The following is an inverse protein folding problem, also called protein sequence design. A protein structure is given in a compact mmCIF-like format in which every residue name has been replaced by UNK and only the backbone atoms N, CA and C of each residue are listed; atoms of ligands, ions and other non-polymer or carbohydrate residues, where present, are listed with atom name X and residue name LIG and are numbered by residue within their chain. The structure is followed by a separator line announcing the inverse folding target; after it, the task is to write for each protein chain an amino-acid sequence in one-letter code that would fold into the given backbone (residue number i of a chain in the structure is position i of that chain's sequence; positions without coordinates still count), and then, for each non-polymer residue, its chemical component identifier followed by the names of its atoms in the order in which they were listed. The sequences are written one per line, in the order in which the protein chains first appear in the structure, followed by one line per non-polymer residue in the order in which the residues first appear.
data_IF_311124334064
#
_entry.id   IF_311124334064
#
_cell.length_a   1.000
_cell.length_b   1.000
_cell.length_c   1.000
_cell.angle_alpha   90.00
_cell.angle_beta   90.00
_cell.angle_gamma   90.00
#
_symmetry.space_group_name_H-M   'P 1'
#
loop_
_entity.id
_entity.type
_entity.pdbx_description
1 polymer ?
#
# COMPACT_ATOMS: atom_id res chain seq x y z
N UNK A 1 -24.09 33.86 -17.65
CA UNK A 1 -23.73 33.22 -18.97
C UNK A 1 -22.65 33.17 -18.88
N UNK A 2 -22.32 32.00 -18.34
CA UNK A 2 -20.65 31.42 -17.92
C UNK A 2 -20.67 31.02 -19.04
N UNK A 3 -19.71 30.88 -20.39
CA UNK A 3 -18.84 29.81 -20.83
C UNK A 3 -18.46 29.44 -20.56
N UNK A 4 -18.79 27.79 -20.62
CA UNK A 4 -17.92 26.66 -20.94
C UNK A 4 -16.69 26.43 -22.06
N UNK A 5 -15.62 26.70 -21.75
CA UNK A 5 -14.57 26.73 -22.65
C UNK A 5 -14.43 24.85 -22.58
N UNK A 6 -15.34 23.84 -23.74
CA UNK A 6 -15.10 22.99 -24.54
C UNK A 6 -13.99 23.17 -25.20
N UNK A 7 -12.07 22.35 -24.64
CA UNK A 7 -10.99 22.16 -24.98
C UNK A 7 -11.23 21.36 -26.73
N UNK A 8 -10.66 21.43 -27.52
CA UNK A 8 -10.70 20.54 -29.04
C UNK A 8 -9.89 19.35 -28.74
N UNK A 9 -10.16 18.19 -29.68
CA UNK A 9 -10.09 17.09 -28.89
C UNK A 9 -8.27 17.24 -29.60
N UNK A 10 -7.61 18.29 -30.24
CA UNK A 10 -6.77 18.23 -30.88
C UNK A 10 -5.57 19.05 -29.52
N UNK A 11 -6.41 19.79 -28.57
CA UNK A 11 -5.72 20.61 -27.61
C UNK A 11 -5.31 19.37 -26.76
N UNK A 12 -6.16 18.20 -26.45
CA UNK A 12 -5.94 17.42 -25.24
C UNK A 12 -4.91 16.56 -25.42
N UNK A 13 -5.09 16.04 -27.16
CA UNK A 13 -3.87 15.17 -27.20
C UNK A 13 -2.45 15.73 -27.32
N UNK A 14 -2.34 17.36 -27.17
CA UNK A 14 -0.72 17.78 -27.34
C UNK A 14 -0.64 17.46 -25.46
N UNK A 15 -1.61 17.68 -25.51
CA UNK A 15 -1.75 17.90 -23.51
C UNK A 15 -1.17 16.51 -23.34
N UNK A 16 -1.63 15.46 -23.04
CA UNK A 16 -1.29 14.25 -23.05
C UNK A 16 0.13 13.81 -23.64
N UNK A 17 0.65 14.26 -24.98
CA UNK A 17 2.00 14.04 -25.31
C UNK A 17 2.66 14.74 -24.35
N UNK A 18 2.44 15.64 -23.99
CA UNK A 18 3.68 16.52 -23.28
C UNK A 18 3.03 16.34 -22.13
N UNK A 19 3.12 15.64 -20.91
CA UNK A 19 2.68 15.14 -19.94
C UNK A 19 3.49 13.61 -19.74
N UNK A 20 3.37 12.86 -21.21
CA UNK A 20 3.91 11.95 -21.69
C UNK A 20 5.74 12.24 -21.25
N UNK A 21 6.40 12.86 -22.08
CA UNK A 21 7.69 13.20 -21.89
C UNK A 21 7.81 14.05 -20.76
N UNK A 22 7.03 15.10 -19.61
CA UNK A 22 7.81 15.17 -18.73
C UNK A 22 7.84 13.49 -17.87
N UNK A 23 7.30 12.87 -17.66
CA UNK A 23 6.94 11.73 -16.97
C UNK A 23 8.23 10.68 -17.35
N UNK A 24 8.59 10.36 -18.79
CA UNK A 24 9.64 9.74 -19.21
C UNK A 24 11.13 10.73 -18.51
N UNK A 25 11.24 11.96 -18.85
CA UNK A 25 12.31 12.69 -18.23
C UNK A 25 12.45 12.35 -16.74
N UNK A 26 11.16 12.91 -16.11
CA UNK A 26 11.35 12.60 -14.59
C UNK A 26 11.82 10.80 -14.36
N UNK A 27 11.19 10.29 -15.08
CA UNK A 27 11.97 8.42 -14.72
C UNK A 27 13.29 8.35 -14.86
N UNK A 28 13.80 8.93 -16.06
CA UNK A 28 15.54 9.04 -16.80
C UNK A 28 15.95 9.70 -15.93
N UNK A 29 15.99 10.88 -15.26
CA UNK A 29 16.27 11.31 -13.90
C UNK A 29 16.78 10.35 -12.61
N UNK A 30 15.44 10.06 -12.25
CA UNK A 30 15.09 9.00 -11.31
C UNK A 30 16.33 7.70 -11.13
N UNK A 31 16.01 7.36 -12.71
CA UNK A 31 17.17 6.00 -12.88
C UNK A 31 18.53 6.55 -12.87
N UNK A 32 19.18 7.35 -13.17
CA UNK A 32 20.30 7.77 -12.70
C UNK A 32 20.83 7.89 -11.30
N UNK A 33 19.83 8.26 -10.68
CA UNK A 33 19.93 8.62 -9.15
C UNK A 33 19.99 7.62 -8.31
N UNK A 34 19.41 6.09 -8.65
CA UNK A 34 18.99 5.30 -8.00
C UNK A 34 20.37 4.83 -7.23
N UNK A 35 21.27 4.39 -7.76
CA UNK A 35 22.87 4.07 -7.19
C UNK A 35 23.05 4.60 -5.98
N UNK A 36 22.71 6.44 -4.99
CA UNK A 36 22.64 7.00 -4.60
C UNK A 36 22.01 6.88 -3.42
N UNK A 37 20.44 6.32 -3.66
CA UNK A 37 19.46 6.51 -3.29
C UNK A 37 18.91 5.53 -2.52
N UNK A 38 19.53 4.27 -3.23
CA UNK A 38 18.64 2.90 -2.73
C UNK A 38 20.15 1.57 -2.89
N UNK A 39 20.09 1.47 -1.21
CA UNK A 39 20.17 -0.07 -1.65
C UNK A 39 19.72 -1.12 -2.61
N UNK A 40 18.47 -1.46 -2.55
CA UNK A 40 18.08 -2.31 -3.31
C UNK A 40 16.49 -1.68 -4.59
N UNK A 41 16.48 -1.85 -6.02
CA UNK A 41 15.42 -2.03 -6.42
C UNK A 41 15.22 -2.67 -7.60
N UNK A 42 14.56 -3.36 -6.91
CA UNK A 42 13.85 -4.39 -8.16
C UNK A 42 12.55 -3.56 -8.84
N UNK A 43 12.66 -3.86 -10.37
CA UNK A 43 10.94 -3.47 -11.04
C UNK A 43 10.63 -4.63 -12.11
N UNK A 44 9.52 -5.14 -11.65
CA UNK A 44 9.18 -6.17 -12.31
C UNK A 44 7.37 -5.69 -13.31
N UNK A 45 7.97 -6.10 -14.81
CA UNK A 45 6.45 -5.99 -15.09
C UNK A 45 5.32 -6.82 -15.32
N UNK A 46 4.17 -6.66 -14.26
CA UNK A 46 3.05 -8.01 -14.45
C UNK A 46 2.80 -7.78 -15.51
N UNK A 47 1.33 -8.92 -15.96
CA UNK A 47 0.72 -9.40 -17.32
C UNK A 47 -0.21 -8.60 -17.05
N UNK A 48 -0.61 -8.19 -15.93
CA UNK A 48 -2.06 -7.35 -15.38
C UNK A 48 -1.62 -6.30 -14.24
N UNK A 49 -1.91 -5.28 -14.64
CA UNK A 49 -1.74 -4.65 -13.40
C UNK A 49 -2.77 -5.01 -11.66
N UNK A 50 -1.88 -4.89 -10.69
CA UNK A 50 -3.07 -4.94 -9.82
C UNK A 50 -3.05 -3.80 -9.02
N UNK A 51 -4.21 -3.88 -8.60
CA UNK A 51 -4.67 -2.93 -7.37
C UNK A 51 -4.49 -3.16 -6.27
N UNK A 52 -3.84 -3.71 -5.78
CA UNK A 52 -3.37 -4.57 -4.46
C UNK A 52 -2.68 -5.49 -4.35
N UNK A 53 -1.64 -4.85 -3.13
CA UNK A 53 -0.11 -6.04 -2.83
C UNK A 53 -0.20 -6.01 -1.41
N UNK A 54 -0.02 -7.67 -0.63
CA UNK A 54 0.73 -7.15 0.74
C UNK A 54 1.67 -8.48 0.62
N UNK A 55 2.85 -8.38 1.51
CA UNK A 55 3.64 -9.06 1.97
C UNK A 55 2.51 -10.37 2.81
N UNK A 56 2.81 -11.72 2.52
CA UNK A 56 2.92 -12.33 3.89
C UNK A 56 3.82 -12.91 4.72
N UNK A 57 3.71 -13.06 5.95
CA UNK A 57 4.28 -13.09 6.84
C UNK A 57 5.56 -13.65 6.94
N UNK A 58 5.04 -15.22 6.24
CA UNK A 58 6.55 -16.24 5.78
C UNK A 58 7.25 -15.87 5.37
N UNK A 59 8.46 -16.10 5.62
CA UNK A 59 10.21 -16.01 5.52
C UNK A 59 10.29 -16.95 5.54
N UNK A 60 11.51 -17.92 4.00
CA UNK A 60 12.09 -19.05 4.15
C UNK A 60 13.55 -18.91 3.70
N UNK A 61 14.53 -18.87 5.24
CA UNK A 61 15.81 -19.18 5.18
C UNK A 61 16.51 -20.35 5.48
N UNK A 62 17.81 -20.37 3.95
CA UNK A 62 17.90 -21.44 4.00
C UNK A 62 19.79 -21.12 4.45
N UNK A 63 20.47 -22.32 5.29
CA UNK A 63 21.47 -21.62 5.84
C UNK A 63 22.59 -21.95 4.25
N UNK A 64 23.46 -20.69 4.06
CA UNK A 64 24.41 -21.19 3.18
C UNK A 64 24.02 -20.49 1.81
N UNK A 65 22.81 -19.81 1.90
CA UNK A 65 22.27 -19.30 0.96
C UNK A 65 22.76 -17.40 0.63
N UNK A 66 22.98 -16.79 -0.55
CA UNK A 66 22.74 -15.77 -0.14
C UNK A 66 21.21 -14.86 -0.29
N UNK A 67 20.74 -15.62 -0.05
CA UNK A 67 19.10 -14.59 -0.36
C UNK A 67 17.78 -15.40 0.51
N UNK A 68 16.96 -14.75 0.53
CA UNK A 68 15.54 -15.06 1.43
C UNK A 68 14.86 -15.31 0.56
N UNK A 69 14.00 -16.05 0.33
CA UNK A 69 12.46 -16.29 0.06
C UNK A 69 11.01 -15.69 0.66
N UNK A 70 10.88 -14.87 0.10
CA UNK A 70 9.31 -14.09 0.26
C UNK A 70 8.07 -14.60 -0.59
N UNK A 71 6.89 -14.09 -0.19
CA UNK A 71 5.70 -14.46 -0.57
C UNK A 71 4.83 -12.83 -0.84
N UNK A 72 4.56 -12.70 -2.10
CA UNK A 72 3.14 -11.50 -2.03
C UNK A 72 2.11 -12.30 -2.31
N UNK A 73 0.84 -11.54 -1.97
CA UNK A 73 -0.20 -11.32 -2.62
C UNK A 73 -0.08 -10.29 -3.45
N UNK A 74 -0.97 -11.04 -4.91
CA UNK A 74 -1.02 -10.03 -5.84
C UNK A 74 -2.61 -10.28 -6.20
N UNK A 75 -3.11 -9.08 -7.19
CA UNK A 75 -4.37 -9.44 -7.90
C UNK A 75 -3.58 -8.99 -9.28
N UNK A 76 -5.18 -9.05 -10.09
CA UNK A 76 -5.32 -9.02 -11.54
C UNK A 76 -7.06 -7.91 -11.68
N UNK A 77 -6.04 -6.97 -12.52
CA UNK A 77 -6.94 -6.16 -13.15
C UNK A 77 -7.22 -6.02 -15.17
N UNK A 78 -8.03 -7.14 -15.01
CA UNK A 78 -7.74 -7.35 -16.82
C UNK A 78 -8.81 -6.36 -17.63
N UNK A 79 -8.81 -6.70 -18.91
CA UNK A 79 -9.72 -6.27 -19.79
C UNK A 79 -10.95 -7.13 -19.32
N UNK A 80 -12.16 -6.64 -19.96
CA UNK A 80 -13.51 -7.09 -19.41
C UNK A 80 -13.69 -8.88 -20.23
N UNK A 81 -12.96 -9.07 -20.99
CA UNK A 81 -13.02 -10.71 -21.60
C UNK A 81 -12.24 -11.81 -20.85
N UNK A 82 -11.16 -11.22 -20.18
CA UNK A 82 -10.13 -11.77 -19.63
C UNK A 82 -10.61 -12.64 -18.00
N UNK A 83 -10.09 -13.64 -17.46
CA UNK A 83 -10.15 -14.11 -16.42
C UNK A 83 -9.37 -13.27 -15.29
N UNK A 84 -9.87 -12.72 -14.64
CA UNK A 84 -9.42 -12.13 -13.34
C UNK A 84 -8.73 -13.37 -11.87
N UNK A 85 -7.40 -13.01 -11.87
CA UNK A 85 -7.08 -13.77 -10.83
C UNK A 85 -6.62 -13.35 -9.14
N UNK A 86 -6.70 -13.85 -8.17
CA UNK A 86 -6.16 -14.06 -6.98
C UNK A 86 -4.88 -14.55 -7.06
N UNK A 87 -3.39 -14.11 -7.04
CA UNK A 87 -2.10 -14.76 -7.04
C UNK A 87 -1.27 -15.03 -5.67
N UNK A 88 -0.58 -16.02 -5.76
CA UNK A 88 0.62 -15.78 -4.48
C UNK A 88 1.87 -15.77 -5.64
N UNK A 89 2.82 -14.73 -5.33
CA UNK A 89 3.96 -14.62 -6.16
C UNK A 89 5.01 -15.47 -4.78
N UNK A 90 5.88 -15.86 -5.55
CA UNK A 90 7.26 -15.72 -4.86
C UNK A 90 8.45 -15.08 -5.58
N UNK A 91 9.33 -14.66 -4.66
CA UNK A 91 10.24 -13.92 -4.94
C UNK A 91 11.82 -13.81 -3.65
N UNK A 92 12.69 -13.60 -4.42
CA UNK A 92 14.00 -14.04 -3.14
C UNK A 92 14.42 -12.22 -3.53
N UNK A 93 15.09 -12.28 -1.68
CA UNK A 93 15.87 -10.93 -1.68
C UNK A 93 16.88 -11.26 -1.31
N UNK A 94 17.89 -10.31 -1.76
CA UNK A 94 19.53 -11.01 -0.80
C UNK A 94 19.19 -10.70 0.81
N UNK A 95 20.26 -11.38 1.12
CA UNK A 95 20.56 -11.35 2.43
C UNK A 95 21.71 -10.01 2.95
N UNK A 96 21.67 -9.73 4.19
CA UNK A 96 22.44 -8.30 3.90
C UNK A 96 23.77 -8.95 4.03
N UNK A 97 24.41 -10.15 4.32
CA UNK A 97 25.68 -10.49 4.08
C UNK A 97 26.16 -10.40 2.56
N UNK A 98 25.04 -10.52 1.53
CA UNK A 98 25.00 -10.48 -0.07
C UNK A 98 26.12 -9.54 -0.19
N UNK A 99 26.92 -9.28 -0.57
CA UNK A 99 28.15 -8.42 -1.30
C UNK A 99 27.34 -7.92 -2.73
N UNK A 100 26.89 -6.35 -2.48
CA UNK A 100 26.33 -5.92 -3.69
C UNK A 100 27.35 -4.95 -4.50
N UNK A 101 27.27 -5.74 -5.53
CA UNK A 101 28.36 -5.33 -6.47
C UNK A 101 27.36 -4.17 -7.71
N UNK A 102 27.25 -3.03 -7.17
CA UNK A 102 26.62 -1.91 -7.89
C UNK A 102 27.19 -1.18 -8.87
N UNK A 103 28.49 -2.27 -9.70
CA UNK A 103 28.79 -2.50 -11.28
C UNK A 103 28.58 -2.98 -11.93
N UNK A 104 27.39 -3.73 -11.20
CA UNK A 104 26.74 -4.60 -12.19
C UNK A 104 24.72 -4.31 -12.71
N UNK A 105 25.12 -2.99 -12.74
CA UNK A 105 23.88 -2.27 -13.17
C UNK A 105 24.00 -2.43 -14.74
N UNK A 106 22.60 -3.69 -14.97
CA UNK A 106 22.45 -3.83 -16.46
C UNK A 106 21.79 -2.25 -17.11
N UNK A 107 22.51 -1.29 -17.68
CA UNK A 107 21.76 -0.06 -18.61
C UNK A 107 21.31 -0.25 -19.52
N UNK A 108 20.83 -1.56 -20.20
CA UNK A 108 20.38 -2.07 -21.34
C UNK A 108 18.79 -2.63 -20.96
N UNK A 109 18.87 -3.38 -19.73
CA UNK A 109 17.71 -3.66 -19.33
C UNK A 109 16.66 -3.34 -18.37
N UNK A 110 17.63 -1.98 -17.51
CA UNK A 110 16.79 -0.88 -16.27
C UNK A 110 16.78 -1.64 -15.53
N UNK A 111 17.18 -2.94 -15.10
CA UNK A 111 17.22 -4.07 -13.87
C UNK A 111 18.33 -3.49 -13.12
N UNK A 112 18.21 -3.06 -11.69
CA UNK A 112 19.51 -3.33 -10.91
C UNK A 112 19.49 -5.06 -10.58
N UNK A 113 19.98 -4.98 -11.39
CA UNK A 113 20.69 -6.38 -11.46
C UNK A 113 20.91 -7.10 -10.40
N UNK A 114 20.52 -7.63 -9.71
CA UNK A 114 20.98 -8.15 -9.43
C UNK A 114 22.46 -9.01 -8.62
N UNK A 115 22.03 -9.72 -7.34
CA UNK A 115 22.88 -10.59 -6.96
C UNK A 115 22.70 -12.19 -7.73
N UNK A 116 24.26 -12.20 -8.69
CA UNK A 116 24.30 -13.05 -9.17
C UNK A 116 23.59 -13.61 -10.27
N UNK A 117 23.30 -14.85 -10.69
CA UNK A 117 22.12 -15.48 -11.54
C UNK A 117 20.35 -15.39 -10.93
N UNK A 118 20.33 -15.26 -10.06
CA UNK A 118 19.28 -15.16 -9.15
C UNK A 118 18.55 -13.98 -8.87
N UNK A 119 18.74 -12.77 -9.78
CA UNK A 119 17.86 -11.48 -9.33
C UNK A 119 16.85 -11.59 -10.00
N UNK A 120 15.70 -10.82 -9.21
CA UNK A 120 14.63 -10.17 -9.50
C UNK A 120 13.33 -10.98 -9.84
N UNK A 121 13.44 -12.31 -10.31
CA UNK A 121 12.68 -12.88 -10.73
C UNK A 121 11.47 -13.14 -10.08
N UNK A 122 10.29 -13.15 -9.85
CA UNK A 122 8.61 -13.06 -9.40
C UNK A 122 8.37 -14.25 -10.01
N UNK A 123 8.25 -15.65 -9.76
CA UNK A 123 7.54 -16.90 -9.52
C UNK A 123 6.34 -17.01 -9.02
N UNK A 124 5.22 -17.18 -10.00
CA UNK A 124 3.60 -16.89 -9.78
C UNK A 124 3.91 -18.56 -9.37
N UNK A 125 3.25 -18.59 -7.67
CA UNK A 125 3.14 -20.13 -6.77
C UNK A 125 1.77 -20.88 -7.24
N UNK A 126 0.93 -19.88 -7.10
CA UNK A 126 -0.94 -20.42 -6.94
C UNK A 126 -1.34 -18.96 -7.73
N UNK A 127 -2.11 -19.25 -8.47
CA UNK A 127 -3.41 -18.50 -9.03
C UNK A 127 -4.65 -19.23 -9.01
N UNK A 128 -5.73 -18.36 -8.19
CA UNK A 128 -6.99 -18.63 -8.26
C UNK A 128 -7.90 -17.79 -8.72
N UNK A 129 -9.03 -18.26 -9.49
CA UNK A 129 -9.83 -17.37 -10.75
C UNK A 129 -10.44 -16.93 -9.54
N UNK A 130 -10.89 -15.51 -9.86
CA UNK A 130 -11.26 -14.55 -9.07
C UNK A 130 -12.74 -13.82 -9.81
N UNK A 131 -13.45 -13.48 -9.55
CA UNK A 131 -14.98 -12.91 -10.14
C UNK A 131 -14.85 -11.53 -10.24
N UNK A 132 -14.02 -10.70 -11.24
CA UNK A 132 -13.61 -9.13 -11.69
C UNK A 132 -12.59 -9.27 -11.42
N UNK A 133 -12.46 -7.85 -11.50
CA UNK A 133 -10.91 -7.15 -10.51
C UNK A 133 -10.70 -7.23 -8.70
N UNK A 134 -9.44 -7.91 -8.40
CA UNK A 134 -9.38 -7.92 -7.27
C UNK A 134 -9.20 -6.60 -6.76
N UNK A 135 -10.05 -5.69 -6.23
CA UNK A 135 -10.21 -4.20 -5.72
C UNK A 135 -9.16 -3.98 -4.52
N UNK A 136 -9.09 -4.82 -3.71
CA UNK A 136 -8.42 -5.30 -2.37
C UNK A 136 -8.54 -6.68 -1.62
N UNK A 137 -7.20 -7.17 -1.62
CA UNK A 137 -6.67 -8.49 -1.13
C UNK A 137 -5.85 -8.64 0.53
N UNK A 138 -6.30 -9.09 1.34
CA UNK A 138 -5.57 -9.11 3.33
C UNK A 138 -5.35 -10.45 3.20
N UNK A 139 -4.83 -10.73 3.91
CA UNK A 139 -4.82 -12.28 4.77
C UNK A 139 -5.17 -11.79 6.01
N UNK A 140 -5.77 -12.77 6.68
CA UNK A 140 -6.00 -13.03 7.87
C UNK A 140 -4.72 -13.13 8.99
N UNK A 141 -4.25 -12.05 10.15
CA UNK A 141 -3.21 -11.97 11.04
C UNK A 141 -3.29 -13.52 11.72
N UNK A 142 -4.05 -13.95 11.86
CA UNK A 142 -4.18 -15.58 12.90
C UNK A 142 -3.75 -16.73 12.02
N UNK A 143 -4.14 -16.82 10.90
CA UNK A 143 -4.18 -17.49 9.73
C UNK A 143 -3.72 -17.22 8.50
N UNK A 144 -2.37 -16.60 7.69
CA UNK A 144 -2.31 -16.14 6.71
C UNK A 144 -2.26 -17.24 5.42
N UNK A 145 -3.15 -17.97 5.49
CA UNK A 145 -3.42 -18.91 4.25
C UNK A 145 -4.72 -18.59 3.86
N UNK A 146 -5.56 -17.93 4.62
CA UNK A 146 -7.22 -17.26 4.40
C UNK A 146 -6.72 -16.07 4.42
N UNK A 147 -7.50 -15.25 2.99
CA UNK A 147 -7.06 -14.40 2.47
C UNK A 147 -8.71 -14.43 2.06
N UNK A 148 -8.92 -12.46 2.12
CA UNK A 148 -10.42 -11.60 1.95
C UNK A 148 -10.05 -10.97 1.29
N UNK A 149 -11.30 -10.95 0.06
CA UNK A 149 -10.89 -9.83 -1.25
C UNK A 149 -11.81 -9.22 -1.62
N UNK A 150 -11.73 -8.17 -2.32
CA UNK A 150 -12.66 -6.96 -2.15
C UNK A 150 -12.87 -7.60 -4.41
N UNK A 151 -14.55 -7.35 -4.61
CA UNK A 151 -14.19 -7.51 -6.13
C UNK A 151 -15.45 -6.73 -6.27
N UNK A 152 -15.81 -6.21 -8.15
CA UNK A 152 -16.45 -4.94 -8.65
C UNK A 152 -18.27 -5.94 -8.35
N UNK A 153 -18.20 -6.69 -7.48
CA UNK A 153 -19.47 -7.64 -7.14
C UNK A 153 -19.82 -6.68 -5.52
N UNK A 154 -20.75 -7.37 -5.33
CA UNK A 154 -21.66 -6.24 -3.73
C UNK A 154 -20.76 -7.18 -2.77
N UNK A 155 -20.13 -8.72 -3.20
CA UNK A 155 -19.62 -9.62 -2.24
C UNK A 155 -18.35 -9.84 -2.07
N UNK A 156 -17.96 -9.81 -0.24
CA UNK A 156 -16.28 -10.47 0.10
C UNK A 156 -16.24 -11.71 -0.06
N UNK A 157 -15.12 -12.11 -0.63
CA UNK A 157 -14.69 -13.57 -0.74
C UNK A 157 -13.59 -13.94 -0.28
N UNK A 158 -13.88 -15.43 0.83
CA UNK A 158 -12.60 -16.01 1.62
C UNK A 158 -11.77 -16.99 0.91
N UNK A 159 -10.65 -16.80 0.52
CA UNK A 159 -9.88 -17.97 -0.09
C UNK A 159 -8.83 -18.54 0.55
N UNK A 160 -8.91 -19.80 0.77
CA UNK A 160 -8.08 -20.65 1.58
C UNK A 160 -7.17 -20.92 0.19
N UNK A 161 -6.01 -20.57 0.01
CA UNK A 161 -5.03 -21.14 -1.20
C UNK A 161 -4.55 -22.19 -0.71
N UNK A 162 -4.14 -22.75 -0.36
CA UNK A 162 -3.73 -24.48 0.09
C UNK A 162 -4.94 -25.16 -0.18
N UNK A 163 -6.35 -25.06 -0.48
CA UNK A 163 -7.39 -25.87 -1.33
C UNK A 163 -7.66 -25.63 -2.42
N UNK A 164 -6.33 -24.59 -3.24
CA UNK A 164 -6.23 -24.62 -4.71
C UNK A 164 -5.05 -25.23 -4.82
N UNK A 165 -5.30 -25.57 -6.35
CA UNK A 165 -4.23 -26.02 -7.15
C UNK A 165 -3.29 -25.01 -7.87
N UNK A 166 -2.09 -24.89 -7.85
CA UNK A 166 -1.31 -24.21 -8.55
C UNK A 166 -1.37 -22.88 -9.37
N UNK A 167 -2.35 -23.29 -11.11
CA UNK A 167 -3.20 -23.54 -11.69
C UNK A 167 -4.27 -24.08 -12.12
N UNK A 168 -5.38 -23.44 -11.96
CA UNK A 168 -6.70 -23.52 -12.50
C UNK A 168 -6.76 -24.52 -13.71
N UNK A 169 -7.39 -25.53 -13.18
CA UNK A 169 -7.07 -26.63 -14.37
C UNK A 169 -8.47 -25.70 -15.41
N UNK A 170 -7.88 -26.39 -16.90
CA UNK A 170 -9.03 -26.00 -17.95
C UNK A 170 -10.51 -26.40 -17.72
N UNK A 171 -10.38 -27.63 -17.25
CA UNK A 171 -12.47 -27.50 -16.85
C UNK A 171 -12.78 -26.43 -15.88
N UNK A 172 -11.85 -25.76 -15.00
CA UNK A 172 -12.64 -24.83 -14.11
C UNK A 172 -12.49 -23.10 -14.82
N UNK A 173 -12.38 -23.41 -15.94
CA UNK A 173 -11.53 -21.75 -16.43
C UNK A 173 -13.40 -20.82 -16.44
N UNK A 174 -13.00 -19.72 -15.64
CA UNK A 174 -13.69 -18.95 -15.45
C UNK A 174 -14.85 -19.37 -14.42
N UNK A 175 -14.22 -20.03 -13.38
CA UNK A 175 -15.16 -20.83 -12.42
C UNK A 175 -14.91 -20.55 -10.94
N UNK A 176 -15.14 -19.50 -9.98
CA UNK A 176 -14.46 -18.82 -8.85
C UNK A 176 -14.94 -19.41 -8.34
N UNK A 177 -14.11 -20.36 -7.03
CA UNK A 177 -14.22 -20.97 -5.92
C UNK A 177 -13.70 -20.67 -4.44
N UNK A 178 -14.57 -19.42 -4.03
CA UNK A 178 -14.04 -18.97 -2.55
C UNK A 178 -14.39 -20.02 -1.63
N UNK A 179 -13.93 -20.07 -0.42
CA UNK A 179 -14.35 -20.95 1.03
C UNK A 179 -15.51 -20.42 0.99
N UNK A 180 -15.52 -19.50 1.24
CA UNK A 180 -16.91 -18.50 1.67
C UNK A 180 -17.09 -17.25 1.26
N UNK A 181 -18.23 -16.79 0.97
CA UNK A 181 -19.08 -15.85 0.07
C UNK A 181 -19.15 -14.77 1.37
N UNK A 182 -19.09 -13.68 1.52
CA UNK A 182 -19.59 -12.75 2.36
C UNK A 182 -20.65 -11.84 2.16
N UNK A 183 -21.91 -11.70 2.51
CA UNK A 183 -22.95 -11.31 2.22
C UNK A 183 -23.19 -9.84 3.07
N UNK A 184 -23.83 -8.77 2.57
CA UNK A 184 -24.22 -7.10 3.54
C UNK A 184 -24.35 -5.69 2.50
N UNK A 185 -22.87 -6.25 1.64
CA UNK A 185 -23.16 -4.85 0.84
C UNK A 185 -24.21 -5.26 -0.25
N UNK A 186 -24.51 -3.96 -0.87
CA UNK A 186 -25.33 -3.47 -2.17
C UNK A 186 -24.56 -2.93 -3.95
N UNK A 187 -23.29 -2.48 -3.29
CA UNK A 187 -22.35 -1.88 -3.98
C UNK A 187 -20.90 -2.82 -3.97
N UNK A 188 -19.47 -2.60 -5.11
CA UNK A 188 -18.44 -2.80 -4.51
C UNK A 188 -18.09 -1.78 -3.41
N UNK A 189 -16.30 -1.80 -3.33
CA UNK A 189 -15.68 -1.12 -2.65
C UNK A 189 -14.31 -1.43 -2.58
N UNK A 190 -13.35 -0.70 -1.44
CA UNK A 190 -11.89 -0.91 -1.18
C UNK A 190 -11.74 -1.22 0.02
N UNK A 191 -12.29 -0.62 1.15
CA UNK A 191 -11.47 -0.72 2.22
C UNK A 191 -11.74 -2.34 2.70
N UNK A 192 -11.08 -2.90 3.69
CA UNK A 192 -11.09 -4.34 3.95
C UNK A 192 -10.03 -4.74 4.92
N UNK A 193 -10.40 -4.97 6.12
CA UNK A 193 -9.75 -4.73 7.41
C UNK A 193 -9.83 -6.09 8.00
N UNK A 194 -8.87 -6.89 8.44
CA UNK A 194 -9.22 -8.27 9.76
C UNK A 194 -8.48 -7.81 11.06
N UNK A 195 -9.32 -8.07 11.66
CA UNK A 195 -8.84 -7.82 13.51
C UNK A 195 -7.91 -8.65 14.09
N UNK A 196 -6.91 -7.90 14.02
CA UNK A 196 -5.60 -8.24 14.38
C UNK A 196 -5.98 -9.28 16.21
N UNK A 197 -6.51 -9.20 16.60
CA UNK A 197 -7.00 -9.40 18.12
C UNK A 197 -8.07 -10.57 18.87
N UNK A 198 -8.63 -10.45 17.65
CA UNK A 198 -10.10 -10.98 17.47
C UNK A 198 -10.41 -11.98 16.21
N UNK A 199 -9.87 -13.19 16.54
CA UNK A 199 -10.17 -13.89 15.29
C UNK A 199 -10.91 -13.89 14.70
N UNK A 200 -11.02 -14.06 13.26
CA UNK A 200 -12.15 -13.90 12.42
C UNK A 200 -12.93 -12.92 12.05
N UNK A 201 -12.69 -11.87 12.90
CA UNK A 201 -13.82 -10.74 12.51
C UNK A 201 -12.91 -10.28 11.62
N UNK A 202 -13.85 -9.26 9.97
CA UNK A 202 -13.22 -8.82 9.15
C UNK A 202 -14.06 -7.36 8.86
N UNK A 203 -13.42 -6.54 8.78
CA UNK A 203 -14.58 -5.40 8.11
C UNK A 203 -14.47 -5.08 6.70
N UNK A 204 -15.37 -4.25 6.05
CA UNK A 204 -15.44 -3.89 5.09
C UNK A 204 -16.13 -2.26 4.37
N UNK A 205 -15.45 -1.54 3.83
CA UNK A 205 -16.36 -0.41 3.41
C UNK A 205 -17.09 -0.63 2.09
N UNK A 206 -17.73 0.04 1.31
CA UNK A 206 -18.14 0.19 0.19
C UNK A 206 -19.08 1.71 -0.23
N UNK A 207 -19.20 1.37 -1.46
CA UNK A 207 -19.69 3.02 -2.33
C UNK A 207 -21.35 2.55 -1.73
N UNK A 208 -21.80 1.89 -1.06
CA UNK A 208 -22.84 1.53 -0.68
C UNK A 208 -23.38 2.38 0.72
N UNK A 209 -22.30 3.11 0.57
CA UNK A 209 -22.43 4.14 1.98
C UNK A 209 -22.06 3.84 3.42
N UNK A 210 -21.52 1.84 3.52
CA UNK A 210 -22.30 1.04 4.94
C UNK A 210 -20.73 0.33 5.18
N UNK A 211 -20.50 0.11 6.58
CA UNK A 211 -19.86 -0.68 6.84
C UNK A 211 -19.99 -2.05 7.06
N UNK A 212 -19.99 -2.75 6.63
CA UNK A 212 -20.18 -4.37 6.99
C UNK A 212 -19.07 -4.98 8.17
N UNK A 213 -19.76 -6.05 8.74
CA UNK A 213 -18.87 -6.83 10.04
C UNK A 213 -19.40 -8.06 9.69
N UNK A 214 -17.96 -8.92 9.41
CA UNK A 214 -18.31 -10.63 9.96
C UNK A 214 -17.71 -10.88 10.62
N UNK A 215 -18.27 -12.20 11.54
CA UNK A 215 -17.78 -13.43 12.23
C UNK A 215 -17.84 -14.51 11.48
N UNK A 216 -16.43 -14.97 10.18
CA UNK A 216 -16.33 -15.73 9.78
C UNK A 216 -16.22 -16.76 10.49
N UNK A 217 -16.16 -17.49 11.80
CA UNK A 217 -15.92 -18.45 12.79
C UNK A 217 -17.21 -18.73 13.31
N UNK A 218 -18.57 -18.40 12.62
CA UNK A 218 -20.11 -18.33 12.89
C UNK A 218 -20.37 -18.82 11.78
N UNK A 219 -19.50 -18.70 10.68
CA UNK A 219 -19.89 -20.01 8.94
C UNK A 219 -19.69 -21.75 10.17
N UNK A 220 -21.39 -22.01 9.77
CA UNK A 220 -21.46 -23.59 9.59
C UNK A 220 -20.33 -24.42 8.81
N UNK A 221 -19.70 -25.40 8.76
CA UNK A 221 -18.47 -26.28 8.10
C UNK A 221 -18.89 -26.77 6.15
N UNK A 222 -20.59 -26.19 5.77
CA UNK A 222 -20.59 -26.69 5.06
C UNK A 222 -21.78 -25.45 4.26
N UNK A 223 -21.26 -24.41 5.31
CA UNK A 223 -21.83 -22.89 4.80
C UNK A 223 -20.92 -22.05 3.26
N UNK A 224 -21.64 -21.79 2.23
CA UNK A 224 -20.80 -21.40 1.28
C UNK A 224 -20.81 -19.84 1.14
N UNK A 225 -22.25 -19.13 2.59
CA UNK A 225 -22.82 -17.87 2.55
C UNK A 225 -22.28 -17.53 3.66
N UNK A 226 -21.73 -16.39 4.22
CA UNK A 226 -22.59 -15.91 5.73
C UNK A 226 -22.81 -14.66 5.32
N UNK A 227 -23.89 -14.03 5.93
CA UNK A 227 -24.83 -13.09 6.40
C UNK A 227 -23.77 -11.62 7.42
N UNK A 228 -23.62 -10.45 6.84
CA UNK A 228 -22.91 -9.60 7.74
C UNK A 228 -23.64 -9.67 9.28
N UNK A 229 -22.50 -9.75 10.19
CA UNK A 229 -23.21 -9.85 11.83
C UNK A 229 -23.73 -8.51 12.21
N UNK A 230 -23.26 -7.34 11.34
CA UNK A 230 -23.53 -5.70 11.81
C UNK A 230 -23.12 -5.14 10.12
N UNK A 231 -24.11 -3.88 10.37
CA UNK A 231 -24.16 -3.45 9.38
C UNK A 231 -24.00 -1.74 10.00
N UNK A 232 -23.05 -1.03 9.25
CA UNK A 232 -22.73 0.00 10.03
C UNK A 232 -23.15 1.34 9.23
N UNK A 233 -24.04 2.48 9.32
CA UNK A 233 -24.73 3.29 8.61
C UNK A 233 -24.94 4.86 9.00
N UNK A 234 -23.95 5.43 9.10
CA UNK A 234 -23.42 6.84 9.43
C UNK A 234 -22.67 7.71 8.39
N UNK A 235 -22.00 7.11 7.71
CA UNK A 235 -21.49 8.05 6.28
C UNK A 235 -23.05 8.07 5.67
N UNK A 236 -22.81 9.54 5.01
CA UNK A 236 -24.20 9.59 3.91
C UNK A 236 -23.34 9.90 2.51
N UNK A 237 -21.91 9.20 2.27
CA UNK A 237 -21.29 9.41 1.32
C UNK A 237 -20.61 7.73 0.93
N UNK A 238 -19.78 7.51 0.01
CA UNK A 238 -18.92 6.61 -0.09
C UNK A 238 -18.07 6.31 0.97
N UNK A 239 -17.73 4.90 1.34
CA UNK A 239 -17.00 5.02 2.79
C UNK A 239 -15.70 4.39 1.70
N UNK A 240 -14.49 5.07 1.47
CA UNK A 240 -13.28 4.33 1.10
C UNK A 240 -12.71 3.34 1.73
N UNK A 241 -12.65 3.90 2.87
CA UNK A 241 -11.45 2.67 4.07
C UNK A 241 -12.00 2.98 5.53
N UNK A 242 -11.83 1.52 5.50
CA UNK A 242 -11.96 0.89 7.02
C UNK A 242 -10.48 0.71 7.48
N UNK A 243 -10.14 0.30 9.02
CA UNK A 243 -8.92 0.02 9.37
C UNK A 243 -9.62 -0.35 11.20
N UNK A 244 -9.14 -1.79 11.13
CA UNK A 244 -9.45 -2.28 13.17
C UNK A 244 -8.07 -1.11 13.65
N UNK A 245 -8.18 -1.04 14.84
CA UNK A 245 -7.28 -0.52 15.71
C UNK A 245 -6.32 -1.91 15.84
N UNK A 246 -5.18 -1.80 16.01
CA UNK A 246 -4.05 -2.62 15.73
C UNK A 246 -3.97 -3.44 17.62
N UNK A 247 -4.71 -2.21 18.40
CA UNK A 247 -3.83 -2.87 19.81
C UNK A 247 -4.88 -3.21 20.68
N UNK A 248 -6.54 -2.74 20.28
CA UNK A 248 -7.97 -2.82 20.36
C UNK A 248 -8.59 -4.24 19.60
N UNK A 249 -9.59 -5.01 20.56
CA UNK A 249 -10.17 -5.77 19.49
C UNK A 249 -11.39 -4.91 19.16
N UNK A 250 -11.89 -4.07 19.66
CA UNK A 250 -13.68 -3.47 19.69
C UNK A 250 -13.34 -2.10 19.21
N UNK A 251 -12.19 -1.71 18.33
CA UNK A 251 -12.38 -0.70 18.01
C UNK A 251 -11.73 -0.20 16.81
N UNK A 252 -12.30 0.21 15.91
CA UNK A 252 -11.90 0.62 14.09
C UNK A 252 -12.17 2.00 13.79
N UNK A 253 -11.86 2.65 12.83
CA UNK A 253 -11.86 3.70 12.07
C UNK A 253 -12.88 3.87 10.68
N UNK A 254 -13.12 4.44 10.42
CA UNK A 254 -13.67 4.11 8.99
C UNK A 254 -13.95 5.96 8.58
N UNK A 255 -13.47 5.96 6.88
CA UNK A 255 -13.43 7.13 6.38
C UNK A 255 -13.78 6.95 4.50
N UNK A 256 -14.72 8.47 4.16
CA UNK A 256 -15.25 8.38 2.86
C UNK A 256 -15.03 9.73 2.18
N UNK A 257 -15.83 10.01 1.27
CA UNK A 257 -16.40 10.83 0.84
C UNK A 257 -16.89 11.88 1.33
N UNK A 258 -17.88 11.83 2.59
CA UNK A 258 -18.11 12.74 2.86
C UNK A 258 -17.64 13.78 4.10
N UNK A 259 -15.76 13.35 3.61
CA UNK A 259 -14.65 14.18 4.32
C UNK A 259 -14.46 14.05 5.90
N UNK A 260 -15.49 12.86 6.53
CA UNK A 260 -15.01 12.14 7.84
C UNK A 260 -14.09 11.43 8.03
N UNK A 261 -13.83 11.41 8.97
CA UNK A 261 -13.47 9.93 9.89
C UNK A 261 -14.31 10.07 10.68
N UNK A 262 -15.02 8.64 11.21
CA UNK A 262 -15.58 7.85 12.20
C UNK A 262 -14.97 7.38 12.78
N UNK A 263 -15.08 7.36 14.18
CA UNK A 263 -14.35 5.95 15.30
C UNK A 263 -15.71 5.24 15.95
N UNK A 264 -15.26 3.77 15.74
CA UNK A 264 -16.51 3.31 16.21
C UNK A 264 -15.87 2.17 17.46
N UNK A 265 -17.00 2.17 18.26
CA UNK A 265 -16.49 0.29 19.24
C UNK A 265 -17.84 -0.28 19.29
N UNK A 266 -17.82 -1.81 18.69
CA UNK A 266 -18.65 -2.25 18.74
C UNK A 266 -18.73 -2.94 20.05
N UNK A 267 -18.64 -2.46 21.08
CA UNK A 267 -18.93 -2.97 22.64
C UNK A 267 -20.64 -2.66 22.30
N UNK A 268 -20.53 -0.73 21.88
CA UNK A 268 -21.51 -0.02 21.99
C UNK A 268 -22.64 -0.65 20.78
N UNK A 269 -23.85 -1.19 21.45
CA UNK A 269 -25.12 -1.65 20.81
C UNK A 269 -25.39 -0.63 19.37
N UNK A 270 -24.83 0.27 19.22
CA UNK A 270 -25.09 0.79 18.14
C UNK A 270 -24.36 0.95 16.41
N UNK A 271 -25.31 0.89 15.32
CA UNK A 271 -24.69 0.66 14.44
C UNK A 271 -24.61 1.66 13.38
N UNK A 272 -25.39 2.97 14.20
CA UNK A 272 -25.90 4.11 13.08
C UNK A 272 -25.09 5.28 14.50
N UNK A 273 -24.68 5.12 15.20
CA UNK A 273 -23.82 5.97 16.49
C UNK A 273 -22.29 5.92 16.24
N UNK A 274 -21.61 6.33 15.66
CA UNK A 274 -20.39 6.00 16.03
C UNK A 274 -19.85 6.97 17.64
N UNK A 275 -19.13 6.30 17.82
CA UNK A 275 -18.25 6.96 19.32
C UNK A 275 -17.52 8.59 18.84
N UNK A 276 -17.10 8.17 17.94
CA UNK A 276 -16.43 9.95 17.31
C UNK A 276 -17.16 10.02 15.56
N UNK A 277 -16.87 11.23 15.55
CA UNK A 277 -16.71 11.67 13.85
C UNK A 277 -16.21 13.39 14.12
N UNK A 278 -15.33 13.48 12.72
CA UNK A 278 -14.77 14.51 12.84
C UNK A 278 -14.93 14.79 11.27
N UNK A 279 -14.66 15.95 10.94
CA UNK A 279 -14.32 16.65 9.76
C UNK A 279 -12.83 16.33 9.54
N UNK A 280 -12.42 15.61 8.96
CA UNK A 280 -11.01 15.20 8.81
C UNK A 280 -10.44 16.43 7.63
N UNK A 281 -10.74 16.02 6.29
CA UNK A 281 -10.00 16.79 5.18
C UNK A 281 -11.36 18.07 4.45
N UNK A 282 -10.47 18.82 3.37
CA UNK A 282 -11.45 19.48 3.12
C UNK A 282 -12.09 18.92 1.71
N UNK A 283 -11.64 17.72 1.42
CA UNK A 283 -12.04 16.52 0.36
C UNK A 283 -12.48 15.15 0.98
N UNK A 284 -11.95 14.22 -0.25
CA UNK A 284 -12.38 13.04 0.08
C UNK A 284 -11.68 12.61 0.95
N UNK A 285 -12.15 11.50 2.44
CA UNK A 285 -11.13 10.65 2.85
C UNK A 285 -10.42 9.37 2.43
N UNK A 286 -9.57 9.34 1.67
CA UNK A 286 -9.42 7.71 1.05
C UNK A 286 -8.45 6.86 1.39
N UNK A 287 -8.08 6.96 3.00
CA UNK A 287 -7.20 6.09 3.65
C UNK A 287 -7.50 6.57 5.12
N UNK A 288 -6.92 5.16 6.05
CA UNK A 288 -6.38 5.47 6.80
C UNK A 288 -5.61 4.30 7.94
N UNK A 289 -4.75 4.53 8.63
CA UNK A 289 -4.00 3.92 9.35
C UNK A 289 -4.02 4.04 10.50
N UNK A 290 -4.22 3.16 11.50
CA UNK A 290 -3.79 3.53 12.98
C UNK A 290 -2.22 2.86 13.10
N UNK A 291 -1.78 3.76 14.16
CA UNK A 291 -0.24 3.14 14.50
C UNK A 291 -0.41 2.06 15.46
N UNK A 292 0.88 0.52 14.82
CA UNK A 292 0.98 -0.32 15.51
C UNK A 292 1.53 -0.12 16.97
N UNK A 293 2.13 0.90 17.44
CA UNK A 293 2.80 0.98 18.70
C UNK A 293 2.27 1.85 19.52
N UNK A 294 1.88 3.35 19.41
CA UNK A 294 0.49 4.01 20.00
C UNK A 294 -0.56 3.57 19.85
N UNK A 295 -0.84 3.37 21.10
CA UNK A 295 -2.75 3.11 20.56
C UNK A 295 -3.73 4.66 20.61
N UNK A 296 -3.13 5.54 20.80
CA UNK A 296 -3.98 6.97 20.66
C UNK A 296 -3.63 7.27 19.31
N UNK A 297 -2.85 7.24 18.33
CA UNK A 297 -2.50 7.60 17.10
C UNK A 297 -2.85 6.67 16.22
N UNK A 298 -3.43 7.99 14.73
CA UNK A 298 -3.70 7.38 13.80
C UNK A 298 -3.63 8.42 12.09
N UNK A 299 -3.61 7.86 11.40
CA UNK A 299 -3.25 8.66 10.06
C UNK A 299 -4.29 8.72 9.30
N UNK A 300 -4.76 9.59 8.64
CA UNK A 300 -5.80 9.76 7.37
C UNK A 300 -4.97 10.15 6.08
N UNK A 301 -5.51 9.99 5.08
CA UNK A 301 -4.83 10.55 3.57
C UNK A 301 -6.32 10.81 3.09
N UNK A 302 -6.00 11.91 1.96
CA UNK A 302 -7.04 12.60 1.77
C UNK A 302 -7.28 13.44 0.29
N UNK A 303 -7.74 13.08 -0.82
CA UNK A 303 -7.64 13.88 -2.46
C UNK A 303 -7.65 15.37 -2.19
N UNK A 304 -7.73 15.92 -0.76
CA UNK A 304 -6.85 17.43 -0.58
C UNK A 304 -5.57 17.37 -0.43
N UNK A 305 -4.69 16.63 -1.24
CA UNK A 305 -3.03 15.84 -0.94
C UNK A 305 -2.63 16.03 0.47
N UNK A 306 -3.25 16.10 1.42
CA UNK A 306 -2.15 15.94 2.69
C UNK A 306 -3.06 14.44 3.16
N UNK A 307 -1.71 14.03 4.47
CA UNK A 307 -1.96 13.43 5.29
C UNK A 307 -2.04 13.73 6.65
N UNK A 308 -3.03 13.78 7.24
CA UNK A 308 -3.06 14.27 8.57
C UNK A 308 -2.90 13.55 10.22
N UNK A 309 -2.05 13.44 11.01
CA UNK A 309 -2.20 12.76 12.02
C UNK A 309 -2.90 13.27 13.38
N UNK A 310 -3.86 12.07 13.86
CA UNK A 310 -4.54 12.15 14.91
C UNK A 310 -4.50 12.14 16.24
N UNK A 311 -4.83 11.86 16.83
CA UNK A 311 -4.68 11.92 18.71
C UNK A 311 -6.46 11.48 18.94
N UNK A 312 -6.71 10.10 19.27
CA UNK A 312 -7.66 9.83 19.81
C UNK A 312 -8.63 10.11 21.09
N UNK A 313 -7.34 10.54 21.82
CA UNK A 313 -8.31 11.82 22.85
C UNK A 313 -8.53 12.82 22.78
N UNK A 314 -7.93 13.66 22.02
CA UNK A 314 -8.75 14.88 20.85
C UNK A 314 -8.76 15.03 19.84
N UNK A 315 -9.36 14.50 18.86
CA UNK A 315 -9.94 14.32 17.82
C UNK A 315 -10.72 15.61 17.14
N UNK A 316 -10.49 16.58 18.20
CA UNK A 316 -10.90 18.13 17.82
C UNK A 316 -10.09 19.02 17.08
N UNK A 317 -8.51 18.86 17.16
CA UNK A 317 -7.55 19.64 16.48
C UNK A 317 -6.75 17.90 15.94
N UNK A 318 -6.05 18.34 14.50
CA UNK A 318 -5.17 17.46 13.82
C UNK A 318 -3.93 17.96 15.08
N UNK A 319 -3.03 16.40 15.02
CA UNK A 319 -1.77 16.94 15.25
C UNK A 319 -0.67 17.43 15.03
N UNK A 320 -1.15 17.13 13.69
CA UNK A 320 -0.10 17.90 12.28
C UNK A 320 -0.63 17.42 11.09
N UNK A 321 -0.06 18.11 9.60
CA UNK A 321 -0.72 17.89 8.37
C UNK A 321 0.80 17.93 7.66
N UNK A 322 0.90 16.51 6.46
CA UNK A 322 2.02 16.11 6.02
C UNK A 322 1.54 17.12 4.87
N UNK A 323 2.49 17.70 4.24
CA UNK A 323 2.30 18.82 2.92
C UNK A 323 2.96 18.61 2.17
N UNK A 324 3.27 17.60 0.92
CA UNK A 324 4.46 17.54 -0.19
C UNK A 324 3.56 16.80 -1.09
N UNK A 325 2.86 15.96 -0.89
CA UNK A 325 2.16 14.95 -2.39
C UNK A 325 1.44 16.42 -3.35
N UNK A 326 1.53 16.09 -4.95
CA UNK A 326 0.44 17.36 -5.21
C UNK A 326 -0.31 16.33 -6.08
N UNK A 327 -0.92 15.64 -5.93
CA UNK A 327 -2.50 15.05 -5.86
C UNK A 327 -3.03 14.14 -4.92
N UNK A 328 -4.00 13.64 -5.13
CA UNK A 328 -5.12 12.64 -4.23
C UNK A 328 -3.65 11.97 -3.73
N UNK A 329 -4.14 11.17 -2.07
CA UNK A 329 -3.09 10.29 -1.96
C UNK A 329 -4.46 9.04 -1.19
N UNK A 330 -4.33 7.81 -1.96
CA UNK A 330 -5.00 6.54 -2.25
C UNK A 330 -4.70 5.62 -0.70
N UNK A 331 -3.18 6.05 -0.42
CA UNK A 331 -2.63 4.92 0.80
C UNK A 331 -2.05 5.31 1.65
N UNK A 332 -2.20 5.09 3.16
CA UNK A 332 -1.62 4.89 3.87
C UNK A 332 -1.28 4.24 5.36
N UNK A 333 0.00 4.00 5.02
CA UNK A 333 0.74 2.96 6.07
C UNK A 333 2.00 3.03 7.28
N UNK A 334 1.71 2.52 8.29
CA UNK A 334 3.01 2.83 9.13
C UNK A 334 3.69 2.11 8.78
N UNK A 335 5.30 1.79 9.20
CA UNK A 335 6.19 0.90 9.31
C UNK A 335 5.50 0.48 10.45
N UNK A 336 6.24 -1.00 10.02
CA UNK A 336 5.98 -1.89 11.59
C UNK A 336 7.29 -2.41 12.32
N UNK A 337 8.32 -1.78 12.24
CA UNK A 337 9.38 -1.97 12.55
C UNK A 337 9.48 -0.56 12.78
N UNK A 338 9.16 0.84 12.58
CA UNK A 338 9.58 2.04 13.86
C UNK A 338 8.60 2.69 13.73
N UNK A 339 8.15 3.16 15.30
CA UNK A 339 6.95 3.56 15.58
C UNK A 339 6.77 5.02 15.19
N UNK A 340 7.57 5.73 14.53
CA UNK A 340 7.67 7.12 13.74
C UNK A 340 7.72 7.19 12.31
N UNK A 341 7.64 6.27 11.85
CA UNK A 341 8.19 6.50 10.20
C UNK A 341 6.44 5.76 9.66
N UNK A 342 6.43 6.26 8.77
CA UNK A 342 4.78 6.43 8.12
C UNK A 342 5.17 6.81 6.51
N UNK A 343 4.52 5.85 5.54
CA UNK A 343 4.34 6.17 4.19
C UNK A 343 2.99 6.40 4.00
N UNK A 344 3.03 7.39 2.92
CA UNK A 344 1.81 7.50 1.83
C UNK A 344 1.91 7.42 0.18
N UNK A 345 0.66 7.07 -0.35
CA UNK A 345 0.84 7.11 -1.77
C UNK A 345 -0.58 7.90 -2.35
N UNK A 346 0.11 8.31 -3.77
CA UNK A 346 -1.18 8.74 -4.52
C UNK A 346 -1.26 8.68 -6.38
N UNK A 347 -2.39 9.69 -6.66
CA UNK A 347 -1.90 9.68 -8.05
C UNK A 347 -1.12 10.53 -8.51
N UNK A 348 0.00 11.24 -7.97
CA UNK A 348 1.24 12.18 -8.25
C UNK A 348 2.49 11.01 -8.64
N UNK A 349 1.79 10.03 -8.81
CA UNK A 349 3.06 8.67 -9.09
C UNK A 349 4.30 8.57 -8.02
N UNK A 350 3.73 9.06 -6.87
CA UNK A 350 5.21 9.04 -5.65
C UNK A 350 4.73 8.40 -4.49
N UNK A 351 5.44 7.87 -3.84
CA UNK A 351 6.07 7.18 -2.41
C UNK A 351 6.35 8.18 -1.69
N UNK A 352 5.68 8.90 -0.80
CA UNK A 352 6.29 9.22 0.35
C UNK A 352 6.64 8.57 1.82
N UNK A 353 7.97 8.72 1.98
CA UNK A 353 8.17 8.11 3.71
C UNK A 353 8.06 9.36 4.56
N UNK A 354 7.68 9.01 5.79
CA UNK A 354 7.87 10.18 6.57
C UNK A 354 8.05 10.21 7.75
N UNK A 355 8.94 10.98 8.47
CA UNK A 355 9.53 10.39 10.14
C UNK A 355 9.50 11.61 10.99
N UNK A 356 8.13 11.20 11.70
CA UNK A 356 7.39 12.28 12.76
C UNK A 356 8.67 12.92 13.60
N UNK A 357 9.46 12.19 14.09
CA UNK A 357 10.92 12.47 14.72
C UNK A 357 11.34 13.84 14.55
N UNK A 358 11.08 14.23 13.12
CA UNK A 358 12.16 15.27 12.51
C UNK A 358 10.68 16.42 12.56
N UNK A 359 9.30 16.54 12.82
CA UNK A 359 8.48 17.12 13.06
C UNK A 359 8.91 18.50 13.59
N UNK A 360 8.96 19.76 12.99
CA UNK A 360 9.29 20.76 13.64
C UNK A 360 10.85 21.39 13.79
N UNK A 361 11.85 20.50 13.37
CA UNK A 361 13.27 20.28 13.25
C UNK A 361 13.21 21.81 12.70
N UNK A 362 14.60 22.51 12.52
CA UNK A 362 15.23 23.70 11.75
C UNK A 362 15.47 23.57 10.40
N UNK A 363 15.71 23.87 9.58
CA UNK A 363 16.53 23.47 8.00
C UNK A 363 16.68 24.76 7.53
N UNK A 364 17.96 24.25 6.33
CA UNK A 364 18.26 25.73 5.91
C UNK A 364 17.69 25.78 4.65
N UNK A 365 17.13 27.01 4.30
CA UNK A 365 16.79 27.25 3.57
C UNK A 365 16.56 26.54 2.20
N UNK A 366 18.17 25.93 1.69
CA UNK A 366 18.58 24.96 0.32
C UNK A 366 17.74 23.46 0.96
N UNK A 367 17.87 23.18 2.36
CA UNK A 367 16.68 21.86 2.55
C UNK A 367 15.39 22.05 2.21
N UNK A 368 14.85 23.30 3.01
CA UNK A 368 13.34 23.86 2.33
C UNK A 368 13.06 23.57 0.93
N UNK A 369 13.50 23.76 0.19
CA UNK A 369 13.24 23.73 -1.24
C UNK A 369 13.01 22.38 -1.44
N UNK A 370 13.34 21.20 -0.96
CA UNK A 370 12.99 19.79 -1.07
C UNK A 370 12.00 19.53 -0.09
N UNK A 371 11.15 20.29 0.16
CA UNK A 371 10.67 19.41 1.21
C UNK A 371 10.58 20.07 3.38
N UNK A 372 9.38 19.57 3.90
CA UNK A 372 9.51 19.90 5.23
C UNK A 372 10.48 19.03 5.99
N UNK A 373 10.82 19.03 6.98
CA UNK A 373 12.24 18.45 7.51
C UNK A 373 11.61 16.80 7.98
N UNK A 374 10.21 16.53 7.87
CA UNK A 374 9.66 15.56 8.59
C UNK A 374 9.66 14.55 6.89
N UNK A 375 10.03 15.01 6.26
CA UNK A 375 9.76 13.72 4.93
C UNK A 375 11.37 13.36 4.54
N UNK A 376 11.59 12.48 4.63
CA UNK A 376 12.56 11.65 4.98
C UNK A 376 12.96 11.19 3.43
N UNK A 377 12.08 10.76 2.51
CA UNK A 377 12.44 10.24 1.09
C UNK A 377 11.07 10.06 0.75
N UNK A 378 11.10 10.25 -0.74
CA UNK A 378 10.46 10.33 -1.97
C UNK A 378 11.01 9.49 -2.69
N UNK A 379 10.14 8.52 -2.97
CA UNK A 379 10.02 7.06 -4.25
C UNK A 379 9.67 7.67 -5.41
N UNK A 380 10.02 7.75 -6.61
CA UNK A 380 10.07 8.34 -7.76
C UNK A 380 9.70 7.37 -8.87
N UNK A 381 10.17 6.41 -8.76
CA UNK A 381 10.13 5.05 -9.55
C UNK A 381 8.60 4.35 -10.43
N UNK A 382 7.83 5.33 -10.30
CA UNK A 382 6.37 4.72 -11.35
C UNK A 382 6.37 5.65 -12.10
N UNK A 383 5.80 5.72 -13.08
CA UNK A 383 5.43 6.38 -13.91
C UNK A 383 3.71 6.58 -14.42
N UNK A 384 3.31 5.67 -13.28
CA UNK A 384 1.26 5.64 -13.11
C UNK A 384 1.30 6.09 -11.84
N UNK A 385 0.20 6.17 -11.75
CA UNK A 385 -0.96 6.16 -10.24
C UNK A 385 -0.39 4.82 -9.23
N UNK A 386 -0.07 4.82 -8.20
CA UNK A 386 0.26 3.95 -7.10
C UNK A 386 -1.07 2.96 -6.58
N UNK A 387 -1.31 1.93 -7.22
CA UNK A 387 -2.83 1.87 -6.87
C UNK A 387 -2.83 1.04 -4.72
N UNK A 388 -1.71 0.16 -4.57
CA UNK A 388 -1.03 0.30 -3.35
C UNK A 388 0.34 -0.44 -3.18
N UNK A 389 0.48 -0.14 -1.72
CA UNK A 389 1.83 -0.89 -1.23
C UNK A 389 2.26 -1.49 -0.28
N UNK A 390 2.78 -2.11 0.00
CA UNK A 390 3.09 -2.77 1.02
C UNK A 390 4.43 -2.87 1.96
N UNK A 391 4.45 -2.70 3.50
CA UNK A 391 5.94 -2.87 4.01
C UNK A 391 5.91 -4.41 3.89
N UNK A 392 7.63 -4.57 3.88
CA UNK A 392 7.93 -6.22 4.50
C UNK A 392 7.80 -6.55 5.90
N UNK A 393 6.99 -6.99 6.63
CA UNK A 393 7.37 -7.27 7.69
C UNK A 393 8.42 -8.18 8.59
N UNK A 394 9.16 -8.68 7.84
CA UNK A 394 10.45 -9.41 7.96
C UNK A 394 11.97 -8.86 7.70
N UNK A 395 12.04 -7.53 6.51
CA UNK A 395 12.93 -7.03 5.73
C UNK A 395 12.76 -5.28 6.43
N UNK A 396 13.65 -5.06 7.66
CA UNK A 396 13.41 -3.69 7.80
C UNK A 396 13.41 -2.68 6.40
N UNK A 397 12.80 -1.30 6.08
CA UNK A 397 13.02 -0.66 5.29
C UNK A 397 12.36 -1.23 3.75
N UNK A 398 12.15 -2.42 3.35
CA UNK A 398 11.69 -2.89 2.22
C UNK A 398 10.29 -2.75 2.02
N UNK A 399 10.12 -2.09 0.92
CA UNK A 399 8.72 -2.10 -0.20
C UNK A 399 8.24 -2.42 -0.77
N UNK A 400 7.10 -3.34 -1.05
CA UNK A 400 6.66 -3.13 -2.61
C UNK A 400 5.60 -2.60 -2.87
N UNK A 401 5.67 -1.74 -3.76
CA UNK A 401 4.80 -1.10 -4.68
C UNK A 401 4.27 -1.17 -5.93
N UNK A 402 3.01 -1.29 -6.29
CA UNK A 402 2.15 -1.16 -7.52
C UNK A 402 1.51 -0.38 -7.89
N UNK A 403 1.70 -0.60 -9.46
CA UNK A 403 1.05 0.95 -10.27
C UNK A 403 0.37 0.35 -11.28
N UNK A 404 -0.84 1.57 -11.96
CA UNK A 404 -1.55 1.26 -12.88
C UNK A 404 -1.35 0.80 -14.38
N UNK A 405 0.32 0.79 -14.18
CA UNK A 405 1.25 0.41 -15.48
C UNK A 405 1.85 -0.70 -16.13
N UNK A 406 1.01 -1.78 -14.92
CA UNK A 406 1.31 -2.99 -14.69
C UNK A 406 2.81 -3.17 -13.91
N UNK A 407 3.61 -2.26 -13.65
CA UNK A 407 4.62 -2.15 -12.57
C UNK A 407 4.77 -2.39 -11.75
N UNK A 408 5.69 -3.54 -10.75
CA UNK A 408 5.52 -3.66 -9.34
C UNK A 408 7.40 -3.56 -9.06
N UNK A 409 7.45 -2.72 -8.27
CA UNK A 409 8.47 -2.20 -7.59
C UNK A 409 8.99 -2.68 -6.67
N UNK A 410 9.92 -3.20 -5.81
CA UNK A 410 10.25 -3.68 -4.74
C UNK A 410 11.79 -3.00 -4.64
N UNK A 411 11.37 -2.30 -3.07
CA UNK A 411 12.83 -1.54 -2.87
C UNK A 411 13.11 -0.89 -1.30
N UNK A 412 14.64 -0.36 -1.41
CA UNK A 412 14.95 -0.16 0.15
C UNK A 412 15.52 0.92 -0.53
N UNK A 413 15.51 2.13 0.54
CA UNK A 413 15.97 3.32 0.09
C UNK A 413 17.69 3.21 0.87
N UNK A 414 18.33 4.11 0.56
CA UNK A 414 20.02 3.43 0.89
C UNK A 414 19.87 4.01 2.54
N UNK A 415 21.03 3.26 3.46
CA UNK A 415 21.04 3.07 4.90
C UNK A 415 21.75 4.42 5.47
N UNK A 416 22.05 5.25 4.41
CA UNK A 416 22.68 6.68 4.99
C UNK A 416 21.86 7.61 4.72
N UNK A 417 20.25 7.31 4.69
CA UNK A 417 19.21 8.66 4.64
C UNK A 417 18.77 8.19 6.07
N UNK A 418 18.28 7.22 6.54
CA UNK A 418 17.67 6.91 7.78
C UNK A 418 18.43 6.28 9.39
N UNK A 419 20.11 6.53 8.62
CA UNK A 419 20.71 6.15 9.49
C UNK A 419 22.12 7.16 9.76
N UNK A 420 21.75 8.32 10.70
CA UNK A 420 22.78 9.26 10.99
C UNK A 420 24.11 9.45 11.36
N UNK A 421 24.34 7.88 12.08
CA UNK A 421 26.10 7.36 12.03
C UNK A 421 26.60 7.19 11.10
N UNK A 422 25.63 6.26 9.81
CA UNK A 422 26.40 6.01 8.60
C UNK A 422 26.61 7.67 8.19
N UNK A 423 25.84 8.08 8.10
CA UNK A 423 25.63 9.54 7.35
C UNK A 423 26.96 10.34 7.41
N UNK A 424 27.04 10.67 8.59
CA UNK A 424 28.33 11.12 9.30
C UNK A 424 29.93 10.43 8.88
N UNK A 425 29.47 9.50 8.57
CA UNK A 425 30.71 8.31 8.37
C UNK A 425 31.15 8.74 7.02
N UNK A 426 30.25 8.69 6.48
CA UNK A 426 29.90 8.89 4.61
C UNK A 426 31.01 10.50 4.72
N UNK A 427 30.30 11.22 4.70
CA UNK A 427 30.33 12.34 4.96
C UNK A 427 32.24 12.94 5.24
N UNK A 428 32.59 12.00 6.53
CA UNK A 428 34.01 12.55 6.81
C UNK A 428 34.71 11.63 6.11
N UNK A 429 34.44 10.36 5.08
CA UNK A 429 35.09 9.81 4.17
C UNK A 429 35.13 11.03 2.91
N UNK A 430 34.25 11.53 2.55
CA UNK A 430 34.44 12.43 1.61
C UNK A 430 34.89 13.70 2.06
N UNK A 431 34.95 14.12 2.92
CA UNK A 431 35.67 15.11 3.07
C UNK A 431 37.43 14.53 2.96
N UNK A 432 37.88 13.59 3.54
CA UNK A 432 39.12 13.04 3.89
C UNK A 432 39.49 13.07 2.39
N UNK A 433 38.76 12.54 1.27
CA UNK A 433 39.23 11.84 0.10
C UNK A 433 39.19 13.72 -0.63
N UNK A 434 38.62 14.24 -0.45
CA UNK A 434 38.59 15.76 -0.74
C UNK A 434 39.76 16.37 -0.75
N UNK A 435 40.43 15.97 0.67
CA UNK A 435 41.52 16.50 1.27
C UNK A 435 42.60 16.01 0.57
N UNK A 436 42.80 14.54 0.32
CA UNK A 436 43.66 13.94 -0.34
C UNK A 436 43.85 13.94 -1.92
N UNK A 437 42.75 14.72 -2.69
CA UNK A 437 42.88 15.27 -3.90
C UNK A 437 43.59 16.60 -4.27
N UNK A 438 43.42 17.22 -3.49
CA UNK A 438 44.59 18.68 -3.46
C UNK A 438 46.00 18.50 -3.28
N UNK A 439 46.64 17.51 -2.77
CA UNK A 439 47.75 17.47 -2.37
C UNK A 439 48.55 16.60 -3.35
#
# INVERSE_FOLDING_TARGET
MAASSTATPAAVVADEGMEERIINEEYKIWKKNCPFLYDMVMTHALEWPSLTVQWLPDVKRVEGDDYTTHRLILGTHTSDEQQNHLVIAKLLLPTEDAQFDASRYDTDRGEFGGFGSITGKIDVEIKMNHEGEVNRARYMPQNPVLIGTKSPNAEVFIFDYTKHPSIPPQSEQNVCKPQLRLRGHTKEGYGLSWNANLTGHLLSASDDTTVCLWDIQAATANANFLDAKSIFTAHNAVVEDVAWHVLHDSIFGSVGDDHKLMVWDTRNNSTTKPAHIVEAHTAEVNCLSFNPYSEFILATGSADKTVALWDLRNLKLKLHSFESHKDEIFQVQWSPHNETILASSGTDRRLHIWDLSKIGEEQTPEDAEDGPPELLFIHGGHTAKISDFSWNPNEPWVICSVSEDNIMQIWQMADNIYNEEEADAVMEQAAAMAQAGTA
#
